data_IF_031412667165
#
_entry.id   IF_031412667165
#
_cell.length_a   1.000
_cell.length_b   1.000
_cell.length_c   1.000
_cell.angle_alpha   90.00
_cell.angle_beta   90.00
_cell.angle_gamma   90.00
#
_symmetry.space_group_name_H-M   'P 1'
#
loop_
_entity.id
_entity.type
_entity.pdbx_description
1 polymer ?
#
# COMPACT_ATOMS: atom_id res chain seq x y z
N UNK A 1 -35.53 51.41 38.35
CA UNK A 1 -34.45 51.82 37.39
C UNK A 1 -34.82 51.12 36.27
N UNK A 2 -35.16 51.25 35.32
CA UNK A 2 -35.28 50.45 33.56
C UNK A 2 -34.32 50.92 33.39
N UNK A 3 -33.42 50.63 32.76
CA UNK A 3 -32.40 50.34 31.69
C UNK A 3 -33.19 49.98 30.20
N UNK A 4 -33.75 50.58 29.26
CA UNK A 4 -34.06 50.22 28.02
C UNK A 4 -32.58 49.93 27.22
N UNK A 5 -32.61 48.60 26.63
CA UNK A 5 -31.71 48.37 25.71
C UNK A 5 -32.09 49.14 24.58
N UNK A 6 -31.47 49.90 24.00
CA UNK A 6 -31.85 50.68 22.38
C UNK A 6 -30.99 49.10 20.93
N UNK A 7 -31.78 48.77 20.50
CA UNK A 7 -31.22 47.99 19.10
C UNK A 7 -30.52 49.04 18.42
N UNK A 8 -29.52 48.46 18.28
CA UNK A 8 -28.50 49.43 16.90
C UNK A 8 -28.68 48.71 15.59
N UNK A 9 -29.68 49.40 14.86
CA UNK A 9 -29.82 49.13 13.66
C UNK A 9 -28.47 49.13 12.55
N UNK A 10 -28.19 48.61 12.10
CA UNK A 10 -26.88 48.33 11.58
C UNK A 10 -27.83 48.55 9.91
N UNK A 11 -26.21 49.98 9.29
CA UNK A 11 -26.74 50.72 8.03
C UNK A 11 -25.57 49.93 6.94
N UNK A 12 -26.06 50.05 5.83
CA UNK A 12 -24.83 50.04 4.67
C UNK A 12 -24.08 50.94 4.34
N UNK A 13 -23.04 50.88 3.66
CA UNK A 13 -22.02 51.83 3.80
C UNK A 13 -22.38 53.04 2.97
N UNK A 14 -23.91 53.45 2.58
CA UNK A 14 -24.31 54.54 2.15
C UNK A 14 -25.48 55.19 3.25
N UNK A 15 -25.31 54.60 4.37
CA UNK A 15 -26.23 54.98 5.23
C UNK A 15 -27.68 54.50 5.25
N UNK A 16 -27.80 53.58 4.77
CA UNK A 16 -29.00 53.49 4.74
C UNK A 16 -29.80 51.98 5.70
N UNK A 17 -30.78 51.87 6.18
CA UNK A 17 -31.33 51.07 7.27
C UNK A 17 -31.44 49.66 6.12
N UNK A 18 -30.83 48.54 6.58
CA UNK A 18 -30.82 47.33 6.10
C UNK A 18 -32.27 46.99 6.70
N UNK A 19 -33.15 46.45 5.73
CA UNK A 19 -34.46 46.01 6.24
C UNK A 19 -34.05 44.46 5.55
N UNK A 20 -34.48 43.54 6.31
CA UNK A 20 -34.58 41.99 5.90
C UNK A 20 -34.63 42.05 4.77
N UNK A 21 -34.27 41.87 3.67
CA UNK A 21 -34.64 41.21 2.45
C UNK A 21 -35.26 39.60 2.60
N UNK A 22 -36.48 39.03 1.99
CA UNK A 22 -36.75 37.79 1.81
C UNK A 22 -36.16 37.26 1.26
N UNK A 23 -35.51 35.98 1.01
CA UNK A 23 -34.94 35.19 0.22
C UNK A 23 -35.65 35.37 -1.28
N UNK A 24 -34.44 35.90 -1.88
CA UNK A 24 -34.57 35.94 -3.54
C UNK A 24 -35.15 34.26 -4.00
N UNK A 25 -35.62 33.91 -4.73
CA UNK A 25 -36.46 32.90 -5.12
C UNK A 25 -35.06 32.81 -6.35
N UNK A 26 -34.06 31.25 -6.25
CA UNK A 26 -33.47 31.84 -7.06
C UNK A 26 -33.80 30.60 -8.15
N UNK A 27 -34.27 31.68 -9.51
CA UNK A 27 -34.06 30.27 -10.77
C UNK A 27 -33.03 29.70 -11.69
N UNK A 28 -33.93 28.66 -11.82
CA UNK A 28 -32.63 28.37 -13.10
C UNK A 28 -32.40 29.07 -14.30
N UNK A 29 -31.66 28.56 -15.59
CA UNK A 29 -31.31 29.64 -16.65
C UNK A 29 -32.54 29.41 -17.44
N UNK A 30 -33.44 28.81 -17.53
CA UNK A 30 -35.21 29.17 -18.00
C UNK A 30 -36.16 29.61 -17.42
N UNK A 31 -35.60 30.17 -16.13
CA UNK A 31 -36.35 31.00 -15.28
C UNK A 31 -37.52 30.59 -14.74
N UNK A 32 -37.01 28.98 -14.22
CA UNK A 32 -38.27 28.30 -13.12
C UNK A 32 -37.46 28.49 -11.84
N UNK A 33 -38.41 28.39 -10.85
CA UNK A 33 -37.88 28.35 -9.16
C UNK A 33 -37.21 27.64 -9.27
N UNK A 34 -36.43 27.56 -8.78
CA UNK A 34 -35.51 26.50 -7.85
C UNK A 34 -36.17 25.93 -6.52
N UNK A 35 -37.24 24.97 -6.83
CA UNK A 35 -37.53 24.59 -5.56
C UNK A 35 -36.62 23.65 -4.81
N UNK A 36 -36.47 24.20 -3.24
CA UNK A 36 -35.47 23.80 -2.51
C UNK A 36 -35.99 21.93 -2.42
N UNK A 37 -34.96 20.94 -3.00
CA UNK A 37 -35.37 19.86 -2.36
C UNK A 37 -35.65 19.74 -1.09
N UNK A 38 -36.70 19.61 -0.50
CA UNK A 38 -37.08 19.09 0.92
C UNK A 38 -35.67 18.05 1.15
N UNK A 39 -35.18 18.17 2.11
CA UNK A 39 -34.52 16.98 2.96
C UNK A 39 -35.03 15.80 2.52
N UNK A 40 -35.15 14.61 2.06
CA UNK A 40 -35.65 13.53 2.31
C UNK A 40 -36.02 13.32 3.92
N UNK A 41 -37.36 13.26 3.97
CA UNK A 41 -37.89 12.58 5.27
C UNK A 41 -37.27 11.70 5.50
N UNK A 42 -36.67 10.95 6.81
CA UNK A 42 -36.32 9.83 7.17
C UNK A 42 -37.04 8.87 7.35
N UNK A 43 -37.06 8.10 6.10
CA UNK A 43 -37.97 6.88 5.53
C UNK A 43 -36.88 5.73 5.66
N UNK A 44 -37.33 4.78 6.02
CA UNK A 44 -36.57 3.49 6.40
C UNK A 44 -35.94 3.29 5.88
N UNK A 45 -34.00 2.91 6.26
CA UNK A 45 -33.40 3.12 5.37
C UNK A 45 -33.37 1.39 5.02
N UNK A 46 -33.89 1.31 3.88
CA UNK A 46 -34.14 0.12 3.02
C UNK A 46 -32.73 -0.75 3.01
N UNK A 47 -33.05 -1.79 4.06
CA UNK A 47 -32.27 -2.88 4.28
C UNK A 47 -31.00 -3.17 3.02
N UNK A 48 -30.04 -2.99 3.28
CA UNK A 48 -28.90 -3.28 2.05
C UNK A 48 -29.49 -4.91 1.74
N UNK A 49 -30.26 -5.27 0.59
CA UNK A 49 -30.01 -6.66 0.04
C UNK A 49 -28.93 -7.45 0.26
N UNK A 50 -27.69 -6.92 0.02
CA UNK A 50 -26.60 -7.53 0.22
C UNK A 50 -26.07 -7.54 1.44
N UNK A 51 -26.63 -7.20 2.52
CA UNK A 51 -26.47 -7.09 4.39
C UNK A 51 -26.46 -8.29 4.79
N UNK A 52 -27.72 -9.39 4.77
CA UNK A 52 -27.98 -10.07 5.29
C UNK A 52 -27.39 -11.92 4.15
N UNK A 53 -26.36 -11.52 3.68
CA UNK A 53 -25.72 -12.77 2.95
C UNK A 53 -24.39 -12.27 3.28
N UNK A 54 -23.91 -11.86 4.62
CA UNK A 54 -22.66 -11.51 4.96
C UNK A 54 -22.09 -13.08 5.43
N UNK A 55 -21.51 -13.89 4.61
CA UNK A 55 -21.23 -15.42 5.08
C UNK A 55 -20.39 -15.31 6.32
N UNK A 56 -20.79 -16.39 7.37
CA UNK A 56 -19.39 -15.76 8.60
C UNK A 56 -18.36 -16.17 7.89
N UNK A 57 -17.15 -15.36 7.96
CA UNK A 57 -16.05 -15.99 7.32
C UNK A 57 -15.24 -17.11 8.17
N UNK A 58 -14.24 -17.54 7.77
CA UNK A 58 -13.66 -18.55 8.43
C UNK A 58 -12.19 -17.92 8.33
N UNK A 59 -11.58 -17.99 9.23
CA UNK A 59 -10.38 -17.62 10.23
C UNK A 59 -9.46 -18.48 11.20
N UNK A 60 -8.40 -19.03 10.95
CA UNK A 60 -7.61 -19.98 10.95
C UNK A 60 -6.18 -19.13 11.59
N UNK A 61 -5.95 -19.68 12.97
CA UNK A 61 -4.77 -19.40 13.41
C UNK A 61 -3.29 -18.93 12.45
N UNK A 62 -2.77 -17.99 13.07
CA UNK A 62 -1.76 -17.70 12.18
C UNK A 62 -0.44 -19.19 11.33
N UNK A 63 -0.35 -19.30 12.49
CA UNK A 63 0.51 -20.54 12.36
C UNK A 63 0.04 -22.01 11.37
N UNK A 64 -1.46 -22.18 11.07
CA UNK A 64 -2.08 -23.52 10.53
C UNK A 64 -1.60 -22.81 8.87
N UNK A 65 -1.30 -21.23 8.70
CA UNK A 65 -1.58 -20.57 7.85
C UNK A 65 -0.60 -21.68 6.61
N UNK A 66 0.87 -21.20 7.02
CA UNK A 66 2.29 -22.04 6.67
C UNK A 66 2.17 -23.77 6.75
N UNK A 67 1.31 -24.28 6.92
CA UNK A 67 1.19 -25.76 7.24
C UNK A 67 0.29 -26.26 6.40
N UNK A 68 -0.66 -25.48 6.43
CA UNK A 68 -2.10 -25.76 5.24
C UNK A 68 -1.83 -26.46 4.12
N UNK A 69 -2.48 -27.36 3.07
CA UNK A 69 -2.28 -28.04 2.26
C UNK A 69 -2.20 -26.85 0.98
N UNK A 70 -2.03 -26.96 0.00
CA UNK A 70 -1.53 -25.67 -1.01
C UNK A 70 -2.02 -26.64 -2.37
N UNK A 71 -3.02 -25.69 -2.71
CA UNK A 71 -3.40 -26.27 -4.14
C UNK A 71 -2.28 -25.32 -5.56
N UNK A 72 -2.36 -26.15 -6.21
CA UNK A 72 -1.88 -25.06 -7.45
C UNK A 72 -2.68 -24.76 -8.47
N UNK A 73 -2.85 -23.37 -8.87
CA UNK A 73 -3.93 -22.84 -10.00
C UNK A 73 -3.05 -21.60 -10.67
N UNK A 74 -3.28 -22.29 -12.16
CA UNK A 74 -2.43 -21.50 -13.02
C UNK A 74 -3.46 -20.03 -13.59
N UNK A 75 -2.81 -18.77 -13.04
CA UNK A 75 -3.68 -17.64 -12.40
C UNK A 75 -3.00 -16.32 -12.94
N UNK A 76 -3.33 -14.94 -13.08
CA UNK A 76 -2.89 -13.70 -13.17
C UNK A 76 -2.43 -13.84 -12.12
N UNK A 77 -1.53 -12.80 -12.18
CA UNK A 77 -1.07 -11.34 -10.94
C UNK A 77 -2.23 -10.80 -10.51
N UNK A 78 -3.18 -10.11 -10.78
CA UNK A 78 -4.07 -9.69 -10.41
C UNK A 78 -5.07 -10.87 -9.47
N UNK A 79 -5.23 -11.76 -10.15
CA UNK A 79 -5.94 -12.95 -9.38
C UNK A 79 -5.39 -13.61 -8.25
N UNK A 80 -4.22 -13.31 -8.46
CA UNK A 80 -3.42 -14.07 -7.29
C UNK A 80 -3.48 -12.84 -6.10
N UNK A 81 -3.22 -11.52 -6.48
CA UNK A 81 -3.31 -10.54 -5.60
C UNK A 81 -4.62 -10.45 -5.08
N UNK A 82 -6.08 -10.69 -5.81
CA UNK A 82 -7.32 -11.15 -4.92
C UNK A 82 -7.41 -12.29 -4.10
N UNK A 83 -6.88 -13.16 -4.41
CA UNK A 83 -6.76 -14.70 -3.68
C UNK A 83 -5.49 -14.48 -2.57
N UNK A 84 -4.59 -13.15 -2.38
CA UNK A 84 -4.31 -12.97 -1.52
C UNK A 84 -4.65 -11.86 -0.45
N UNK A 85 -5.65 -11.15 -0.68
CA UNK A 85 -6.31 -10.30 -0.39
C UNK A 85 -7.46 -11.14 0.13
N UNK A 86 -8.07 -11.79 -0.26
CA UNK A 86 -9.57 -12.91 0.28
C UNK A 86 -8.78 -13.56 1.75
N UNK A 87 -7.50 -14.42 1.44
CA UNK A 87 -6.73 -14.92 2.53
C UNK A 87 -6.48 -14.23 3.89
N UNK A 88 -5.82 -13.10 3.78
CA UNK A 88 -5.87 -12.10 4.33
C UNK A 88 -6.90 -11.52 5.19
N UNK A 89 -7.89 -11.50 4.88
CA UNK A 89 -9.15 -11.43 5.70
C UNK A 89 -9.29 -9.36 5.88
N UNK A 90 -8.93 -9.20 4.58
CA UNK A 90 -8.77 -7.74 4.91
C UNK A 90 -10.29 -7.60 4.84
N UNK A 91 -10.43 -6.02 5.79
CA UNK A 91 -11.49 -5.73 6.07
C UNK A 91 -12.29 -4.52 4.88
N UNK A 92 -11.24 -3.46 4.56
CA UNK A 92 -11.69 -2.47 3.85
C UNK A 92 -10.92 -2.38 2.71
N UNK A 93 -10.87 -2.37 1.13
CA UNK A 93 -10.59 -1.69 -0.02
C UNK A 93 -10.85 -0.81 -0.90
N UNK A 94 -10.16 0.59 -0.60
CA UNK A 94 -10.09 1.35 -1.66
C UNK A 94 -9.24 1.43 -2.76
N UNK A 95 -9.52 2.07 -3.70
CA UNK A 95 -8.39 2.57 -4.59
C UNK A 95 -9.51 3.26 -6.19
N UNK A 96 -8.30 3.97 -6.56
CA UNK A 96 -8.82 4.82 -7.99
C UNK A 96 -8.82 3.43 -9.14
N UNK A 97 -9.39 3.53 -10.01
CA UNK A 97 -8.86 2.91 -11.44
C UNK A 97 -7.73 3.68 -11.91
N UNK A 98 -7.11 2.62 -11.99
CA UNK A 98 -6.20 2.89 -13.10
C UNK A 98 -5.09 1.78 -13.78
N UNK A 99 -5.01 1.75 -14.79
CA UNK A 99 -4.53 0.58 -15.81
C UNK A 99 -2.34 0.69 -15.29
N UNK A 100 -2.12 -0.43 -15.14
CA UNK A 100 -2.65 -1.96 -15.27
C UNK A 100 -3.63 -2.62 -13.66
N UNK A 101 -3.76 -1.41 -13.35
CA UNK A 101 -4.67 -1.91 -11.66
C UNK A 101 -5.94 -2.14 -11.43
N UNK A 102 -6.38 -1.66 -12.67
CA UNK A 102 -8.18 -1.92 -12.43
C UNK A 102 -8.39 -3.18 -12.77
N UNK A 103 -7.93 -4.36 -13.24
CA UNK A 103 -8.19 -5.56 -12.85
C UNK A 103 -8.18 -5.79 -11.36
N UNK A 104 -7.43 -5.58 -10.95
CA UNK A 104 -7.03 -6.39 -9.73
C UNK A 104 -8.34 -5.65 -8.62
N UNK A 105 -8.65 -4.90 -9.13
CA UNK A 105 -9.71 -3.61 -8.04
C UNK A 105 -10.87 -4.17 -8.40
N UNK A 106 -11.27 -4.74 -9.90
CA UNK A 106 -12.61 -5.45 -10.44
C UNK A 106 -12.81 -6.53 -9.72
N UNK A 107 -11.54 -7.13 -9.32
CA UNK A 107 -11.41 -8.87 -8.37
C UNK A 107 -12.09 -8.84 -7.35
N UNK A 108 -11.72 -7.30 -6.57
CA UNK A 108 -11.74 -6.92 -5.21
C UNK A 108 -13.65 -6.72 -4.86
N UNK A 109 -13.51 -6.19 -5.91
CA UNK A 109 -15.05 -5.68 -6.26
C UNK A 109 -15.95 -6.91 -6.20
N UNK A 110 -15.40 -8.06 -6.90
CA UNK A 110 -15.97 -9.34 -6.45
C UNK A 110 -16.33 -10.08 -5.25
N UNK A 111 -14.56 -9.99 -4.42
CA UNK A 111 -14.88 -10.40 -3.56
C UNK A 111 -15.91 -9.70 -1.97
N UNK A 112 -15.91 -8.21 -2.54
CA UNK A 112 -16.88 -7.81 -1.28
C UNK A 112 -18.04 -8.16 -2.02
N UNK A 113 -18.92 -8.47 -3.24
CA UNK A 113 -20.13 -9.24 -3.32
C UNK A 113 -20.23 -10.66 -2.81
N UNK A 114 -18.79 -11.16 -2.86
CA UNK A 114 -19.37 -12.50 -2.12
C UNK A 114 -18.83 -12.49 -0.79
N UNK A 115 -18.64 -10.95 0.06
CA UNK A 115 -18.89 -10.85 1.78
C UNK A 115 -17.11 -11.42 1.86
N UNK A 116 -16.14 -11.39 1.09
CA UNK A 116 -15.12 -11.34 1.57
C UNK A 116 -14.52 -10.31 2.01
N UNK A 117 -14.46 -9.40 1.31
CA UNK A 117 -14.22 -8.04 1.68
C UNK A 117 -14.98 -7.10 2.33
N UNK A 118 -15.22 -6.44 3.71
CA UNK A 118 -16.42 -6.06 4.23
C UNK A 118 -16.78 -4.91 3.73
N UNK A 119 -15.86 -3.90 3.23
CA UNK A 119 -16.44 -2.88 3.08
C UNK A 119 -15.39 -2.33 1.43
N UNK A 120 -15.74 -1.66 0.32
CA UNK A 120 -15.26 -1.43 -1.01
C UNK A 120 -15.72 0.00 -1.68
N UNK A 121 -14.88 0.46 -2.13
CA UNK A 121 -15.16 1.69 -2.20
C UNK A 121 -14.08 2.08 -3.15
N UNK A 122 -14.77 2.60 -4.53
CA UNK A 122 -14.23 3.57 -5.35
C UNK A 122 -13.79 5.11 -5.77
N UNK A 123 -12.22 5.19 -4.98
CA UNK A 123 -11.98 6.89 -4.74
C UNK A 123 -12.13 7.55 -6.17
N UNK A 124 -12.34 8.98 -5.80
CA UNK A 124 -12.18 9.69 -7.04
C UNK A 124 -10.90 10.02 -7.62
N UNK A 125 -9.86 10.15 -6.63
CA UNK A 125 -8.65 10.38 -7.08
C UNK A 125 -7.65 9.78 -5.72
N UNK A 126 -6.02 9.31 -6.34
CA UNK A 126 -5.46 8.80 -5.68
C UNK A 126 -4.87 9.32 -3.88
N UNK A 127 -4.29 10.48 -4.58
CA UNK A 127 -4.26 11.06 -2.93
C UNK A 127 -5.57 11.15 -1.93
N UNK A 128 -6.89 11.11 -2.16
CA UNK A 128 -8.28 10.87 -1.43
C UNK A 128 -8.51 9.77 -0.83
N UNK A 129 -7.99 8.63 -1.78
CA UNK A 129 -7.39 7.16 -1.12
C UNK A 129 -6.93 6.62 -0.21
N UNK A 130 -5.32 7.52 -0.74
CA UNK A 130 -4.13 6.83 0.21
C UNK A 130 -4.55 7.66 1.63
N UNK A 131 -5.33 9.05 1.04
CA UNK A 131 -5.77 9.45 2.80
C UNK A 131 -6.67 8.76 3.63
N UNK A 132 -7.56 8.39 2.87
CA UNK A 132 -8.46 7.28 3.65
C UNK A 132 -8.25 5.92 4.02
N UNK A 133 -7.08 5.38 3.29
CA UNK A 133 -6.59 4.25 3.76
C UNK A 133 -5.87 4.54 5.12
N UNK A 134 -5.04 5.56 5.20
CA UNK A 134 -4.44 6.29 6.52
C UNK A 134 -5.86 6.19 7.74
N UNK A 135 -6.46 6.51 7.27
CA UNK A 135 -7.55 6.86 8.38
C UNK A 135 -8.12 5.67 8.70
N UNK A 136 -8.86 4.71 8.04
CA UNK A 136 -8.99 3.29 8.15
C UNK A 136 -7.73 2.96 8.56
N UNK A 137 -7.00 2.75 8.59
CA UNK A 137 -5.92 1.82 8.88
C UNK A 137 -5.86 2.40 10.83
N UNK A 138 -5.90 3.55 10.36
CA UNK A 138 -5.65 4.49 11.93
C UNK A 138 -7.00 3.81 12.88
N UNK A 139 -8.03 3.51 12.33
CA UNK A 139 -8.92 3.37 12.94
C UNK A 139 -9.27 1.61 13.90
N UNK A 140 -7.97 0.81 12.99
CA UNK A 140 -7.62 -0.31 12.99
C UNK A 140 -7.96 -1.07 12.54
N UNK A 141 -8.84 -0.85 11.15
CA UNK A 141 -9.15 -1.42 10.09
C UNK A 141 -7.89 -1.86 9.42
N UNK A 142 -8.01 -3.50 8.87
CA UNK A 142 -7.32 -3.94 8.22
C UNK A 142 -7.33 -3.66 6.54
N UNK A 143 -6.52 -2.78 5.68
CA UNK A 143 -6.68 -2.19 4.46
C UNK A 143 -5.78 -2.42 3.71
N UNK A 144 -6.59 -3.16 2.22
CA UNK A 144 -5.71 -2.80 0.98
C UNK A 144 -5.67 -1.73 0.04
N UNK A 145 -4.89 -1.77 -0.41
CA UNK A 145 -5.23 -0.60 -2.00
C UNK A 145 -4.29 -1.12 -2.72
N UNK A 146 -4.77 -0.69 -3.91
CA UNK A 146 -3.44 -0.46 -4.75
C UNK A 146 -3.85 0.99 -6.32
N UNK A 147 -2.34 1.10 -7.04
CA UNK A 147 -2.33 2.17 -8.09
C UNK A 147 -1.32 1.53 -8.90
N UNK A 148 -0.92 2.74 -9.49
CA UNK A 148 0.24 2.49 -10.58
C UNK A 148 0.79 3.49 -11.15
N UNK A 149 1.87 3.46 -11.21
CA UNK A 149 2.76 4.60 -12.11
C UNK A 149 2.41 6.21 -11.90
N UNK A 150 1.65 7.29 -12.49
CA UNK A 150 0.94 8.61 -12.18
C UNK A 150 0.74 8.67 -10.93
N UNK A 151 -0.50 7.41 -10.41
CA UNK A 151 -1.23 6.93 -9.18
C UNK A 151 -0.34 7.01 -8.50
N UNK A 152 0.60 6.36 -8.63
CA UNK A 152 1.66 6.35 -7.16
C UNK A 152 1.87 7.79 -6.93
N UNK A 153 2.66 8.60 -7.36
CA UNK A 153 3.02 9.92 -7.42
C UNK A 153 2.01 11.10 -7.11
N UNK A 154 0.73 10.57 -7.48
CA UNK A 154 -0.61 11.67 -7.41
C UNK A 154 -0.99 11.31 -5.58
N UNK A 155 -0.48 9.75 -5.21
CA UNK A 155 -0.71 9.25 -3.64
C UNK A 155 0.07 9.57 -2.71
N UNK A 156 1.56 10.20 -3.53
CA UNK A 156 2.88 10.02 -2.69
C UNK A 156 2.68 11.05 -1.01
N UNK A 157 1.93 11.97 -1.58
CA UNK A 157 2.30 13.17 0.22
C UNK A 157 1.35 12.12 1.02
N UNK A 158 0.21 11.73 0.85
CA UNK A 158 -0.17 10.62 1.96
C UNK A 158 0.76 9.86 2.44
N UNK A 159 1.24 8.83 0.99
CA UNK A 159 2.27 7.81 1.45
C UNK A 159 3.02 8.13 2.02
N UNK A 160 3.96 9.02 1.99
CA UNK A 160 5.13 9.35 2.80
C UNK A 160 4.43 9.37 4.53
N UNK A 161 3.53 9.82 4.66
CA UNK A 161 3.19 10.14 6.02
C UNK A 161 2.62 8.69 6.79
N UNK A 162 2.04 7.88 6.38
CA UNK A 162 1.75 6.40 7.08
C UNK A 162 3.08 5.87 8.04
N UNK A 163 4.31 5.50 7.39
CA UNK A 163 5.44 5.13 8.73
C UNK A 163 5.83 6.14 9.21
N UNK A 164 5.40 7.34 9.15
CA UNK A 164 5.35 8.26 10.60
C UNK A 164 4.30 8.14 11.71
N UNK A 165 2.83 7.66 10.69
CA UNK A 165 1.67 7.33 12.04
C UNK A 165 1.85 5.75 12.22
N UNK A 166 3.04 5.08 11.63
CA UNK A 166 2.76 3.59 11.99
C UNK A 166 1.70 3.29 11.95
N UNK A 167 1.08 3.24 10.42
CA UNK A 167 -0.31 2.34 9.71
C UNK A 167 0.35 1.43 9.12
N UNK A 168 -0.33 -0.45 9.87
CA UNK A 168 0.30 -1.15 9.25
C UNK A 168 -0.46 -1.22 7.88
N UNK A 169 -0.69 -0.61 7.17
CA UNK A 169 -1.41 -0.74 5.68
C UNK A 169 -0.96 -1.05 4.39
N UNK A 170 -1.59 -1.97 3.37
CA UNK A 170 -0.80 -2.54 2.31
C UNK A 170 -0.76 -2.11 1.13
N UNK A 171 0.17 -1.86 0.17
CA UNK A 171 -0.10 -0.78 -0.84
C UNK A 171 0.19 -1.66 -1.94
N UNK A 172 -0.12 -2.33 -3.12
CA UNK A 172 0.34 -2.54 -4.48
C UNK A 172 0.60 -1.66 -5.42
N UNK A 173 1.53 -1.71 -5.88
CA UNK A 173 2.37 -0.66 -7.24
C UNK A 173 2.58 -1.42 -8.25
N UNK A 174 1.40 -1.27 -8.93
CA UNK A 174 1.82 -1.78 -10.29
C UNK A 174 2.75 -0.87 -11.26
N UNK A 175 3.84 -1.28 -11.20
CA UNK A 175 4.56 -0.50 -11.91
C UNK A 175 4.61 -0.76 -13.32
N UNK A 176 4.61 1.08 -13.60
CA UNK A 176 4.38 1.43 -15.20
C UNK A 176 5.00 2.86 -15.33
N UNK A 177 5.57 3.33 -16.75
CA UNK A 177 5.28 4.93 -16.74
C UNK A 177 5.04 5.35 -16.18
N UNK A 178 5.07 6.51 -15.39
CA UNK A 178 5.20 7.70 -15.00
C UNK A 178 4.37 8.27 -15.75
N UNK A 179 5.01 9.34 -16.49
CA UNK A 179 5.15 10.50 -17.12
C UNK A 179 5.35 10.29 -18.90
N UNK A 180 4.98 11.64 -19.66
CA UNK A 180 5.08 12.08 -21.00
C UNK A 180 6.38 11.92 -21.30
N UNK A 181 6.83 10.59 -22.52
CA UNK A 181 5.95 10.30 -23.44
C UNK A 181 5.11 9.16 -22.65
N UNK A 182 3.62 9.28 -22.76
CA UNK A 182 2.74 8.01 -22.00
C UNK A 182 2.99 6.64 -22.72
N UNK A 183 3.37 5.40 -21.52
CA UNK A 183 3.54 4.55 -21.76
C UNK A 183 2.67 3.61 -20.80
N UNK A 184 1.49 1.99 -21.09
CA UNK A 184 1.35 1.84 -19.99
C UNK A 184 2.24 0.37 -19.68
N UNK A 185 3.50 0.36 -20.29
CA UNK A 185 4.35 -0.70 -20.14
C UNK A 185 5.37 -0.88 -18.87
N UNK A 186 5.84 -2.04 -18.25
CA UNK A 186 6.44 -1.86 -17.10
C UNK A 186 7.97 -0.99 -17.30
N UNK A 187 7.89 0.19 -16.07
CA UNK A 187 8.83 1.00 -15.62
C UNK A 187 8.85 1.39 -14.28
N UNK A 188 9.90 0.89 -13.60
CA UNK A 188 10.02 0.85 -12.67
C UNK A 188 10.53 2.20 -11.44
N UNK A 189 10.54 2.83 -12.27
CA UNK A 189 10.96 4.43 -11.38
C UNK A 189 10.37 4.50 -10.34
N UNK A 190 8.79 4.55 -10.00
CA UNK A 190 8.29 5.31 -9.13
C UNK A 190 8.44 4.47 -8.02
N UNK A 191 9.29 3.18 -8.17
CA UNK A 191 9.90 2.43 -6.81
C UNK A 191 11.10 3.68 -6.18
N UNK A 192 11.79 3.61 -7.21
CA UNK A 192 12.56 5.09 -6.75
C UNK A 192 12.25 5.96 -5.56
N UNK A 193 10.63 6.91 -5.93
CA UNK A 193 9.95 7.44 -5.01
C UNK A 193 9.65 6.90 -3.77
N UNK A 194 9.43 5.69 -3.53
CA UNK A 194 8.99 4.76 -2.18
C UNK A 194 10.01 4.34 -1.29
N UNK A 195 11.58 4.28 -2.10
CA UNK A 195 12.79 3.81 -1.20
C UNK A 195 12.72 4.56 -0.20
N UNK A 196 12.97 5.72 0.28
CA UNK A 196 13.10 6.70 1.26
C UNK A 196 11.70 7.09 2.15
N UNK A 197 10.86 6.63 2.07
CA UNK A 197 9.33 7.19 2.69
C UNK A 197 9.82 5.99 4.27
N UNK A 198 10.28 4.98 4.20
CA UNK A 198 10.06 4.58 5.69
C UNK A 198 9.05 3.02 5.84
N UNK A 199 8.51 2.82 4.48
CA UNK A 199 7.69 1.26 4.59
C UNK A 199 8.34 0.53 4.31
N UNK A 200 8.11 -0.71 4.63
CA UNK A 200 8.39 -1.88 4.16
C UNK A 200 8.39 -2.10 2.92
N UNK A 201 9.20 -2.55 1.85
CA UNK A 201 8.95 -2.35 0.80
C UNK A 201 9.82 -3.61 -0.33
N UNK A 202 8.94 -4.68 -0.95
CA UNK A 202 8.94 -5.53 -1.87
C UNK A 202 8.64 -5.74 -3.05
N UNK A 203 9.30 -6.02 -4.01
CA UNK A 203 9.36 -6.05 -5.47
C UNK A 203 9.51 -7.46 -5.97
N UNK A 204 8.14 -8.17 -6.64
CA UNK A 204 7.62 -9.46 -6.57
C UNK A 204 7.66 -9.58 -8.06
N UNK A 205 8.78 -10.50 -8.52
CA UNK A 205 9.05 -11.03 -9.78
C UNK A 205 7.77 -12.05 -10.61
N UNK A 206 6.86 -12.59 -10.01
CA UNK A 206 5.88 -13.00 -10.83
C UNK A 206 5.01 -13.17 -9.71
N UNK A 207 3.66 -13.99 -10.26
CA UNK A 207 2.01 -14.17 -9.61
C UNK A 207 2.86 -14.81 -7.88
N UNK A 208 3.49 -16.05 -7.57
CA UNK A 208 4.04 -16.58 -6.70
C UNK A 208 4.22 -15.49 -5.65
N UNK A 209 5.44 -14.70 -6.06
CA UNK A 209 5.68 -13.54 -5.18
C UNK A 209 4.69 -12.37 -4.65
N UNK A 210 4.13 -12.11 -5.90
CA UNK A 210 3.09 -11.64 -5.79
C UNK A 210 2.00 -11.57 -4.45
N UNK A 211 1.38 -13.09 -4.29
CA UNK A 211 0.65 -13.35 -3.52
C UNK A 211 1.54 -13.81 -2.24
N UNK A 212 2.67 -14.15 -2.01
CA UNK A 212 2.99 -14.45 -0.80
C UNK A 212 3.24 -13.25 -0.22
N UNK A 213 3.91 -11.77 -0.95
CA UNK A 213 3.91 -10.57 -0.36
C UNK A 213 3.11 -9.93 0.24
N UNK A 214 1.99 -10.35 -0.35
CA UNK A 214 0.53 -9.17 0.11
C UNK A 214 0.16 -10.38 1.30
N UNK A 215 0.34 -11.71 1.49
CA UNK A 215 -0.27 -12.39 2.54
C UNK A 215 0.81 -12.14 3.34
N UNK A 216 1.94 -12.50 3.21
CA UNK A 216 3.44 -12.06 4.79
C UNK A 216 3.28 -10.86 4.68
N UNK A 217 3.17 -9.94 3.74
CA UNK A 217 3.29 -8.04 4.38
C UNK A 217 2.23 -7.87 5.24
N UNK A 218 1.02 -8.73 5.36
CA UNK A 218 0.35 -8.19 6.37
C UNK A 218 0.71 -8.63 7.45
N UNK A 219 1.11 -10.01 7.95
CA UNK A 219 1.86 -10.64 8.87
C UNK A 219 3.24 -10.00 9.59
N UNK A 220 3.90 -9.25 8.43
CA UNK A 220 4.67 -8.53 9.30
C UNK A 220 4.77 -7.03 9.33
N UNK A 221 3.84 -6.83 9.04
CA UNK A 221 3.41 -5.38 8.74
C UNK A 221 2.43 -5.04 10.08
N UNK A 222 2.04 -5.92 10.77
CA UNK A 222 1.09 -6.15 11.88
C UNK A 222 1.70 -6.09 13.46
N UNK A 223 3.33 -6.81 13.19
CA UNK A 223 3.96 -7.36 14.53
C UNK A 223 3.94 -5.85 15.25
N UNK A 224 3.82 -6.22 16.63
CA UNK A 224 3.93 -5.20 17.65
C UNK A 224 4.89 -4.03 17.25
N UNK A 225 6.56 -4.93 17.04
CA UNK A 225 7.56 -3.99 17.65
C UNK A 225 8.29 -3.74 15.70
N UNK A 226 6.94 -3.69 14.93
CA UNK A 226 7.27 -3.35 13.69
C UNK A 226 6.34 -2.36 13.33
N UNK A 227 5.06 -2.71 13.22
CA UNK A 227 3.74 -1.61 12.81
C UNK A 227 4.01 -0.58 11.85
N UNK A 228 4.36 -1.28 11.08
CA UNK A 228 4.44 -0.31 9.59
C UNK A 228 3.74 -0.46 8.66
N UNK A 229 3.32 0.24 7.18
CA UNK A 229 3.12 0.10 6.11
C UNK A 229 4.09 -0.95 5.40
N UNK A 230 3.30 -1.63 3.82
CA UNK A 230 3.86 -2.62 3.42
C UNK A 230 3.69 -2.17 1.77
N UNK A 231 4.12 -2.29 0.87
CA UNK A 231 4.43 -1.66 -0.28
C UNK A 231 5.30 -3.21 -0.71
N UNK A 232 4.25 -3.74 -1.88
CA UNK A 232 4.52 -4.81 -3.09
C UNK A 232 4.34 -4.18 -4.39
N UNK A 233 5.57 -3.77 -4.68
CA UNK A 233 5.76 -3.36 -6.34
C UNK A 233 5.88 -5.06 -7.17
N UNK A 234 5.07 -4.63 -8.27
CA UNK A 234 5.55 -5.46 -9.13
C UNK A 234 5.37 -5.09 -10.79
N UNK A 235 6.19 -5.50 -11.65
CA UNK A 235 5.98 -4.84 -13.28
C UNK A 235 4.54 -4.96 -13.59
N UNK A 236 4.07 -4.45 -14.26
CA UNK A 236 2.59 -4.27 -14.84
C UNK A 236 2.45 -4.58 -16.12
N UNK A 237 1.40 -5.10 -16.33
CA UNK A 237 0.98 -6.36 -17.18
C UNK A 237 1.90 -7.50 -17.33
N UNK A 238 3.33 -7.57 -17.07
CA UNK A 238 4.26 -8.62 -16.97
C UNK A 238 3.96 -9.67 -16.03
N UNK A 239 3.21 -8.96 -14.59
CA UNK A 239 3.36 -9.96 -13.94
C UNK A 239 1.67 -9.53 -13.46
N UNK A 240 1.31 -8.70 -13.88
CA UNK A 240 -0.57 -8.71 -13.09
C UNK A 240 -1.16 -9.07 -14.22
N UNK A 241 -0.79 -9.57 -15.71
CA UNK A 241 -1.63 -9.93 -16.63
C UNK A 241 -1.39 -11.13 -16.82
N UNK A 242 -0.28 -11.73 -16.98
CA UNK A 242 0.55 -13.10 -17.55
C UNK A 242 -0.10 -14.13 -16.41
N UNK A 243 -0.39 -15.07 -17.14
CA UNK A 243 -0.80 -16.38 -16.04
C UNK A 243 1.00 -17.20 -15.86
N UNK A 244 0.77 -17.53 -14.58
CA UNK A 244 1.66 -18.39 -13.91
C UNK A 244 1.36 -19.40 -12.92
N UNK A 245 2.33 -20.54 -12.69
CA UNK A 245 1.53 -21.32 -11.62
C UNK A 245 2.03 -20.40 -10.04
N UNK A 246 0.24 -20.64 -9.21
CA UNK A 246 0.80 -20.02 -8.19
C UNK A 246 0.41 -21.39 -7.18
N UNK A 247 1.39 -21.47 -5.57
CA UNK A 247 0.96 -22.41 -5.32
C UNK A 247 0.33 -22.00 -3.66
N UNK A 248 -0.80 -21.89 -3.61
CA UNK A 248 -2.03 -21.16 -2.56
C UNK A 248 -2.05 -22.63 -1.52
N UNK A 249 -2.44 -21.78 -0.30
CA UNK A 249 -2.83 -21.99 0.74
C UNK A 249 -4.25 -22.76 0.58
N UNK A 250 -5.06 -23.52 1.07
CA UNK A 250 -7.00 -24.01 0.61
C UNK A 250 -7.44 -23.33 0.67
N UNK A 251 -9.03 -22.69 0.34
CA UNK A 251 -10.02 -21.85 -0.07
C UNK A 251 -10.38 -21.54 0.75
N UNK A 252 -10.27 -21.53 1.80
CA UNK A 252 -11.05 -21.33 3.31
C UNK A 252 -10.23 -20.67 4.36
N UNK A 253 -8.81 -20.94 4.17
CA UNK A 253 -7.97 -21.05 5.35
C UNK A 253 -7.55 -18.78 4.78
N UNK A 254 -7.32 -17.94 6.25
CA UNK A 254 -7.48 -16.92 6.14
C UNK A 254 -6.80 -16.28 7.60
N UNK A 255 -6.03 -15.64 7.71
CA UNK A 255 -5.35 -14.57 8.41
C UNK A 255 -6.63 -14.08 9.41
N UNK A 256 -5.79 -14.94 11.19
CA UNK A 256 -6.77 -14.36 11.95
C UNK A 256 -6.91 -12.75 11.71
N UNK A 257 -8.56 -12.35 12.39
CA UNK A 257 -9.13 -10.63 12.42
C UNK A 257 -7.98 -10.12 13.25
N UNK A 258 -7.40 -9.04 12.86
CA UNK A 258 -6.48 -8.08 13.55
C UNK A 258 -7.52 -7.94 15.14
N UNK A 259 -6.86 -8.33 16.11
CA UNK A 259 -6.86 -7.73 17.17
C UNK A 259 -6.66 -6.19 16.94
N UNK A 260 -7.57 -5.97 18.86
CA UNK A 260 -7.01 -4.80 18.80
C UNK A 260 -5.99 -3.84 19.16
N UNK A 261 -5.38 -3.99 17.64
CA UNK A 261 -4.14 -3.22 17.69
C UNK A 261 -3.52 -2.65 19.08
N UNK A 262 -2.61 -2.93 19.05
CA UNK A 262 -1.73 -2.56 20.74
C UNK A 262 -0.12 -2.11 20.24
N UNK A 263 -0.05 -1.62 19.07
CA UNK A 263 0.81 -1.26 18.16
C UNK A 263 1.98 0.22 19.32
N UNK A 264 2.89 0.74 18.55
CA UNK A 264 3.32 1.59 18.61
C UNK A 264 2.58 3.31 18.84
N UNK A 265 1.20 3.08 18.55
CA UNK A 265 0.30 4.08 18.21
C UNK A 265 -1.11 3.63 18.35
N UNK A 266 -1.58 4.44 19.74
CA UNK A 266 -3.09 3.91 19.72
C UNK A 266 -4.01 3.96 18.85
N UNK A 267 -4.90 2.89 18.32
CA UNK A 267 -6.24 2.92 17.48
C UNK A 267 -7.14 3.97 18.20
N UNK A 268 -7.60 4.72 16.66
CA UNK A 268 -8.72 5.32 17.47
C UNK A 268 -9.86 4.71 17.57
N UNK A 269 -10.97 4.78 18.84
CA UNK A 269 -11.52 3.80 19.66
C UNK A 269 -12.62 4.87 19.78
N UNK A 270 -13.76 4.93 19.30
CA UNK A 270 -14.89 5.69 19.69
C UNK A 270 -15.25 5.60 21.18
N UNK A 271 -15.04 4.41 21.81
CA UNK A 271 -15.96 4.37 22.69
C UNK A 271 -14.49 4.49 24.18
N UNK A 272 -13.75 4.24 23.92
CA UNK A 272 -12.64 4.55 24.76
C UNK A 272 -11.34 5.32 24.11
N UNK A 273 -11.79 6.63 23.54
CA UNK A 273 -10.81 7.50 23.02
C UNK A 273 -9.27 7.46 23.98
N UNK A 274 -8.17 7.54 22.96
CA UNK A 274 -6.58 7.68 23.75
C UNK A 274 -6.94 8.88 24.13
N UNK A 275 -6.21 8.86 25.97
CA UNK A 275 -5.95 10.00 26.43
C UNK A 275 -5.06 10.97 25.42
N UNK A 276 -4.41 10.45 24.71
CA UNK A 276 -3.08 11.48 23.83
C UNK A 276 -3.22 11.10 22.70
N UNK A 277 -4.31 11.11 21.95
CA UNK A 277 -3.12 11.39 20.23
C UNK A 277 -2.09 12.16 19.88
N UNK A 278 -1.31 12.16 21.01
CA UNK A 278 0.18 13.72 20.71
C UNK A 278 0.83 12.87 20.15
N UNK A 279 0.85 11.76 20.23
CA UNK A 279 2.46 10.69 20.00
C UNK A 279 2.72 10.81 18.32
N UNK A 280 1.45 11.41 17.49
CA UNK A 280 1.42 11.42 16.52
C UNK A 280 1.50 12.79 16.15
N UNK A 281 1.07 13.98 16.71
CA UNK A 281 1.22 15.15 16.42
C UNK A 281 1.66 16.03 17.61
N UNK A 282 3.16 16.38 17.65
CA UNK A 282 3.72 16.40 19.00
C UNK A 282 3.20 18.39 18.78
N UNK A 283 2.66 18.54 19.78
CA UNK A 283 2.44 19.89 20.10
C UNK A 283 4.07 20.45 19.71
N UNK A 284 3.89 21.61 18.69
CA UNK A 284 4.98 22.04 18.47
C UNK A 284 5.19 23.65 19.51
N UNK A 285 6.27 22.77 20.58
CA UNK A 285 6.34 24.27 20.62
C UNK A 285 7.25 25.21 21.01
N UNK A 286 8.08 24.91 20.39
CA UNK A 286 9.65 25.39 19.48
C UNK A 286 10.01 24.85 18.06
N UNK A 287 10.35 25.37 16.96
CA UNK A 287 10.84 24.75 16.10
C UNK A 287 12.16 23.84 16.30
N UNK A 288 13.20 24.07 17.37
CA UNK A 288 13.64 23.18 18.11
C UNK A 288 13.56 22.19 18.28
N UNK A 289 12.28 22.50 19.34
CA UNK A 289 11.61 20.60 20.06
C UNK A 289 10.80 19.87 18.70
N UNK A 290 10.37 20.68 17.62
CA UNK A 290 9.95 20.30 17.32
C UNK A 290 11.01 19.39 15.78
N UNK A 291 11.46 19.68 16.08
CA UNK A 291 12.88 19.51 14.34
C UNK A 291 13.58 17.91 15.32
N UNK A 292 13.79 18.06 16.69
CA UNK A 292 14.55 17.20 17.38
C UNK A 292 13.89 15.94 17.72
N UNK A 293 12.02 16.08 17.84
CA UNK A 293 11.07 14.77 18.02
C UNK A 293 10.91 14.55 16.46
N UNK A 294 11.09 14.69 15.53
CA UNK A 294 10.89 14.61 13.92
C UNK A 294 12.34 13.52 13.99
N UNK A 295 13.33 14.40 14.40
CA UNK A 295 14.57 13.36 13.60
C UNK A 295 14.30 12.09 14.61
N UNK A 296 14.28 11.75 16.15
CA UNK A 296 14.10 10.86 17.01
C UNK A 296 12.79 9.89 16.17
N UNK A 297 11.79 10.67 15.99
CA UNK A 297 10.53 9.51 15.53
C UNK A 297 11.31 8.82 13.71
N UNK A 298 11.78 9.50 12.90
CA UNK A 298 12.67 9.19 11.82
C UNK A 298 13.38 7.90 12.37
N UNK A 299 14.36 8.14 12.75
CA UNK A 299 15.33 7.30 13.62
C UNK A 299 14.51 5.74 14.20
N UNK A 300 13.34 6.17 14.52
CA UNK A 300 12.83 5.34 15.32
C UNK A 300 11.73 3.73 13.84
N UNK A 301 11.56 4.74 13.43
CA UNK A 301 10.84 4.13 11.96
C UNK A 301 11.77 3.21 11.44
N UNK A 302 12.46 4.00 10.76
CA UNK A 302 13.84 2.94 10.49
C UNK A 302 14.39 2.16 11.01
N UNK A 303 14.05 1.77 12.45
CA UNK A 303 14.77 0.96 12.79
C UNK A 303 13.51 -0.19 13.19
N UNK A 304 12.35 0.19 13.14
CA UNK A 304 11.37 -0.52 12.94
C UNK A 304 11.40 -1.34 11.53
N UNK A 305 11.61 -0.80 10.44
CA UNK A 305 12.17 -1.20 9.02
C UNK A 305 13.39 -2.14 9.13
N UNK A 306 14.13 -1.50 10.52
CA UNK A 306 15.46 -2.87 10.30
C UNK A 306 15.07 -4.15 11.07
N UNK A 307 14.38 -4.07 12.14
CA UNK A 307 13.19 -4.83 12.98
C UNK A 307 12.50 -5.83 11.45
N UNK A 308 11.99 -5.50 11.08
CA UNK A 308 11.47 -6.82 10.12
C UNK A 308 11.96 -7.18 9.43
N UNK A 309 13.55 -7.24 9.36
CA UNK A 309 14.26 -8.35 8.74
C UNK A 309 14.24 -9.44 8.83
N UNK A 310 13.71 -10.15 10.58
CA UNK A 310 13.98 -11.14 11.42
C UNK A 310 12.76 -11.90 10.71
N UNK A 311 11.34 -11.01 10.49
CA UNK A 311 10.07 -11.61 10.16
C UNK A 311 10.11 -12.04 8.55
N UNK A 312 10.81 -11.08 8.06
CA UNK A 312 10.99 -11.47 6.32
C UNK A 312 11.93 -12.69 6.14
N UNK A 313 12.98 -12.74 7.24
CA UNK A 313 13.96 -14.00 7.15
C UNK A 313 13.01 -15.43 7.69
N UNK A 314 12.29 -15.08 8.85
CA UNK A 314 11.26 -16.34 8.83
C UNK A 314 9.51 -16.60 8.21
N UNK A 315 9.32 -15.68 7.68
CA UNK A 315 8.17 -16.15 6.68
C UNK A 315 8.52 -16.05 5.27
N UNK A 316 9.47 -15.39 4.90
CA UNK A 316 9.84 -15.56 3.25
C UNK A 316 11.09 -16.05 2.80
N UNK A 317 11.94 -16.68 4.11
CA UNK A 317 13.38 -17.28 3.69
C UNK A 317 13.88 -16.66 3.21
N UNK A 318 14.39 -15.04 3.76
CA UNK A 318 15.35 -14.23 3.70
C UNK A 318 15.11 -13.07 2.86
N UNK A 319 15.70 -11.95 2.40
CA UNK A 319 15.45 -10.83 1.58
C UNK A 319 15.83 -11.12 0.49
N UNK A 320 17.04 -11.78 0.10
CA UNK A 320 17.45 -12.54 -1.23
C UNK A 320 17.68 -13.72 -1.37
N UNK A 321 17.23 -14.21 -2.95
CA UNK A 321 17.99 -15.40 -3.07
C UNK A 321 18.90 -15.53 -3.85
N UNK A 322 20.12 -16.85 -3.73
CA UNK A 322 20.80 -16.62 -4.60
C UNK A 322 20.74 -17.89 -5.23
N UNK A 323 21.86 -17.68 -6.83
CA UNK A 323 21.72 -19.26 -7.52
C UNK A 323 23.19 -18.95 -8.30
N UNK A 324 23.81 -20.04 -8.20
CA UNK A 324 25.35 -20.50 -8.66
C UNK A 324 26.42 -19.12 -8.42
N UNK A 325 25.87 -18.67 -7.65
CA UNK A 325 27.07 -17.08 -7.47
C UNK A 325 28.35 -17.54 -7.03
N UNK A 326 28.69 -18.93 -6.32
CA UNK A 326 30.04 -19.13 -6.32
C UNK A 326 30.83 -19.48 -7.55
N UNK A 327 32.00 -19.28 -7.74
CA UNK A 327 32.93 -19.22 -8.32
C UNK A 327 32.46 -18.80 -9.88
N UNK A 328 31.42 -17.97 -10.20
CA UNK A 328 30.69 -16.97 -11.13
C UNK A 328 31.87 -16.30 -11.60
N UNK A 329 31.93 -15.94 -13.04
CA UNK A 329 32.53 -15.04 -13.60
C UNK A 329 31.72 -13.60 -13.08
N UNK A 330 30.49 -13.62 -13.32
CA UNK A 330 30.00 -12.62 -13.46
C UNK A 330 28.27 -12.74 -12.59
N UNK A 331 28.51 -12.02 -11.67
CA UNK A 331 26.82 -11.93 -10.77
C UNK A 331 25.86 -11.07 -11.86
N UNK A 332 24.39 -11.47 -11.83
CA UNK A 332 23.43 -10.53 -12.22
C UNK A 332 22.79 -10.46 -11.26
N UNK A 333 22.19 -9.14 -10.56
CA UNK A 333 21.65 -8.73 -8.99
C UNK A 333 20.03 -7.36 -9.99
N UNK A 334 19.06 -8.37 -9.39
CA UNK A 334 18.14 -7.98 -10.13
C UNK A 334 16.57 -8.22 -9.17
N UNK A 335 15.84 -7.28 -9.34
CA UNK A 335 14.71 -7.21 -8.70
C UNK A 335 13.28 -7.13 -9.44
N UNK A 336 11.94 -7.63 -9.38
CA UNK A 336 10.76 -7.62 -9.98
C UNK A 336 11.19 -8.62 -10.84
N UNK A 337 10.02 -8.29 -12.46
CA UNK A 337 10.04 -9.78 -13.67
C UNK A 337 11.72 -9.61 -14.73
N UNK A 338 12.59 -8.37 -14.21
CA UNK A 338 13.94 -8.96 -14.62
C UNK A 338 14.87 -10.07 -14.41
N UNK A 339 14.24 -10.33 -13.02
CA UNK A 339 15.26 -11.72 -12.67
C UNK A 339 14.70 -12.98 -13.53
N UNK A 340 13.62 -13.11 -14.02
CA UNK A 340 12.68 -14.11 -15.23
C UNK A 340 13.97 -13.92 -16.32
N UNK A 341 14.27 -12.79 -16.54
CA UNK A 341 15.11 -12.35 -18.06
C UNK A 341 16.19 -12.60 -17.27
N UNK A 342 16.65 -12.68 -16.23
CA UNK A 342 18.16 -12.81 -15.98
C UNK A 342 18.41 -14.74 -15.96
N UNK A 343 17.59 -15.12 -15.45
CA UNK A 343 17.70 -16.85 -15.76
C UNK A 343 17.40 -16.87 -16.95
N UNK A 344 17.18 -16.25 -18.06
CA UNK A 344 16.91 -16.95 -19.67
C UNK A 344 18.39 -16.04 -19.89
N UNK A 345 19.21 -14.76 -20.02
CA UNK A 345 20.27 -14.67 -20.34
C UNK A 345 21.02 -15.68 -19.40
N UNK A 346 21.15 -16.46 -18.33
CA UNK A 346 22.27 -17.28 -17.76
C UNK A 346 22.66 -18.51 -18.16
N UNK A 347 20.72 -19.22 -18.87
CA UNK A 347 21.18 -20.15 -19.52
C UNK A 347 21.73 -19.81 -21.13
N UNK A 348 21.86 -19.03 -21.76
CA UNK A 348 22.12 -18.31 -23.17
C UNK A 348 23.84 -18.19 -23.12
N UNK A 349 24.42 -17.82 -21.31
CA UNK A 349 25.78 -17.64 -21.16
C UNK A 349 26.30 -19.01 -21.08
N UNK A 350 25.48 -20.28 -20.33
CA UNK A 350 26.13 -21.24 -20.26
C UNK A 350 26.19 -21.98 -21.12
N UNK A 351 25.62 -22.03 -22.29
CA UNK A 351 26.15 -22.64 -23.37
C UNK A 351 26.76 -21.87 -24.37
N UNK A 352 27.32 -21.08 -23.75
CA UNK A 352 28.66 -20.08 -24.41
C UNK A 352 29.63 -20.17 -23.21
N UNK A 353 29.67 -21.34 -22.79
CA UNK A 353 30.88 -21.76 -20.99
C UNK A 353 31.19 -20.72 -20.46
N UNK A 354 30.48 -19.53 -20.35
CA UNK A 354 30.30 -18.52 -18.97
C UNK A 354 29.81 -19.02 -17.62
N UNK A 355 30.33 -19.00 -16.59
CA UNK A 355 29.42 -18.98 -15.77
C UNK A 355 28.84 -17.68 -15.18
N UNK A 356 27.44 -17.39 -14.96
CA UNK A 356 26.82 -16.49 -14.08
C UNK A 356 25.94 -16.69 -13.06
N UNK A 357 26.23 -16.34 -11.63
CA UNK A 357 25.38 -16.19 -11.15
C UNK A 357 24.46 -15.01 -10.63
N UNK A 358 23.14 -15.46 -10.10
CA UNK A 358 22.08 -14.60 -10.13
C UNK A 358 21.75 -14.27 -8.52
N UNK A 359 21.24 -13.04 -8.51
CA UNK A 359 21.25 -12.53 -6.64
C UNK A 359 19.58 -11.91 -7.06
N UNK A 360 18.56 -12.27 -6.29
CA UNK A 360 17.53 -11.96 -6.88
C UNK A 360 17.18 -10.79 -5.41
N UNK A 361 16.97 -9.71 -5.57
CA UNK A 361 16.44 -9.11 -4.16
C UNK A 361 15.00 -9.06 -3.81
N UNK A 362 14.58 -9.56 -2.87
CA UNK A 362 12.85 -9.29 -2.78
C UNK A 362 12.39 -7.94 -2.04
N UNK A 363 13.27 -7.87 -1.02
CA UNK A 363 13.22 -6.73 -0.13
C UNK A 363 14.27 -5.85 -0.72
N UNK A 364 13.43 -4.35 -1.13
CA UNK A 364 14.23 -3.44 -1.23
C UNK A 364 14.48 -2.50 0.02
N UNK A 365 13.09 -2.68 1.05
CA UNK A 365 13.52 -2.11 2.46
C UNK A 365 12.63 -3.12 3.13
N UNK A 366 13.51 -3.49 3.91
CA UNK A 366 15.04 -3.05 4.57
C UNK A 366 16.02 -3.65 3.37
N UNK A 367 16.97 -3.05 2.99
CA UNK A 367 17.81 -3.01 1.83
C UNK A 367 18.94 -4.00 2.22
N UNK A 368 19.15 -5.26 1.72
CA UNK A 368 19.72 -6.59 2.14
C UNK A 368 21.67 -6.18 1.57
N UNK A 369 22.01 -5.34 2.57
CA UNK A 369 23.41 -4.95 2.88
C UNK A 369 24.34 -5.95 3.03
N UNK A 370 24.19 -6.93 4.47
CA UNK A 370 25.08 -7.82 4.64
C UNK A 370 25.31 -9.03 3.68
N UNK A 371 23.80 -9.44 3.08
CA UNK A 371 23.85 -10.61 1.99
C UNK A 371 24.43 -10.39 1.38
N UNK A 372 24.29 -8.67 0.38
CA UNK A 372 24.81 -8.17 -0.92
C UNK A 372 26.77 -8.53 -0.31
N UNK A 373 27.12 -7.83 0.41
CA UNK A 373 28.38 -8.42 1.04
C UNK A 373 29.34 -9.51 0.98
N UNK A 374 28.58 -10.34 1.39
CA UNK A 374 29.00 -11.74 1.83
C UNK A 374 28.48 -11.94 0.25
N UNK A 375 27.87 -11.86 -0.61
CA UNK A 375 27.17 -12.45 -1.98
C UNK A 375 28.28 -12.22 -3.08
N UNK A 376 28.58 -11.05 -2.87
CA UNK A 376 29.17 -10.32 -4.08
C UNK A 376 30.74 -10.19 -3.88
N UNK A 377 31.60 -10.40 -2.30
CA UNK A 377 33.15 -10.49 -1.78
C UNK A 377 33.94 -10.81 -2.78
N UNK A 378 33.84 -12.30 -3.82
CA UNK A 378 34.65 -12.36 -4.68
C UNK A 378 33.94 -12.15 -6.47
N UNK A 379 32.91 -11.53 -6.37
CA UNK A 379 32.48 -11.43 -7.59
C UNK A 379 33.35 -10.69 -8.40
N UNK A 380 33.58 -10.28 -9.63
CA UNK A 380 34.69 -9.95 -10.64
C UNK A 380 33.79 -8.94 -11.31
N UNK A 381 32.80 -9.50 -11.83
CA UNK A 381 32.10 -8.33 -12.42
C UNK A 381 30.23 -8.53 -11.89
N UNK A 382 29.37 -7.70 -11.58
CA UNK A 382 28.49 -7.57 -11.62
C UNK A 382 27.79 -6.52 -12.08
N UNK A 383 26.55 -7.00 -12.48
CA UNK A 383 25.60 -6.35 -13.27
C UNK A 383 23.83 -6.42 -12.94
N UNK A 384 23.80 -4.87 -13.37
CA UNK A 384 22.26 -4.90 -12.27
C UNK A 384 21.33 -3.91 -13.76
N UNK A 385 20.58 -5.37 -14.11
CA UNK A 385 19.35 -5.43 -15.06
C UNK A 385 18.02 -4.84 -14.75
N UNK A 386 17.81 -3.55 -15.25
CA UNK A 386 16.38 -2.48 -14.40
C UNK A 386 15.32 -2.11 -15.76
N UNK A 387 14.31 -2.07 -15.72
CA UNK A 387 13.51 -1.65 -16.83
C UNK A 387 12.99 -0.04 -16.45
N UNK A 388 14.23 0.55 -16.24
CA UNK A 388 14.15 2.02 -15.82
C UNK A 388 15.52 2.75 -16.08
N UNK A 389 14.99 3.97 -16.81
CA UNK A 389 16.65 4.83 -17.06
C UNK A 389 17.37 5.16 -16.16
N UNK A 390 16.89 5.51 -14.60
CA UNK A 390 17.88 6.01 -13.54
C UNK A 390 18.69 5.44 -13.07
N UNK A 391 18.44 3.95 -13.33
CA UNK A 391 18.95 2.58 -12.30
C UNK A 391 18.98 3.12 -10.83
N UNK A 392 18.23 2.87 -10.71
CA UNK A 392 18.72 3.17 -9.12
C UNK A 392 18.25 2.13 -8.36
N UNK A 393 18.11 0.70 -8.60
CA UNK A 393 18.73 -0.57 -7.29
C UNK A 393 20.05 -0.50 -8.25
N UNK A 394 20.58 0.04 -9.53
CA UNK A 394 22.19 -0.24 -9.20
C UNK A 394 23.25 0.51 -8.50
N UNK A 395 22.46 1.74 -8.17
CA UNK A 395 22.75 2.63 -7.26
C UNK A 395 22.73 2.47 -5.86
N UNK A 396 21.79 1.63 -5.21
CA UNK A 396 21.66 0.67 -4.12
C UNK A 396 22.51 -0.19 -3.75
N UNK A 397 22.42 -0.91 -5.13
CA UNK A 397 23.77 -2.18 -4.87
C UNK A 397 25.50 -1.67 -4.64
N UNK A 398 25.50 -0.63 -5.32
CA UNK A 398 26.66 0.10 -5.52
C UNK A 398 27.30 0.79 -4.16
N UNK A 399 26.33 1.23 -3.67
CA UNK A 399 26.20 1.64 -2.14
C UNK A 399 26.39 0.53 -1.06
N UNK A 400 25.83 -0.29 -1.37
CA UNK A 400 25.72 -1.63 -0.38
C UNK A 400 27.17 -2.35 -0.26
N UNK A 401 27.09 -2.47 -1.47
CA UNK A 401 28.71 -3.29 -1.90
C UNK A 401 30.34 -2.49 -1.69
#
# INVERSE_FOLDING_TARGET
>A
MSESLEAEVKTNPQGDPITSMEPEQKTNPQGDPITSVAAPKTGEVKKDPHAEAKKQRIVTPEYMFFEAPRTKEFITGSEAAKEAVRRSNVDLSIAYPITPQSETMQLIGVLYGEGYVKEYYRGEEEYGVMSAIAGASRAGVRCFTATAGPGTLRGLEPIVSWPGHRLPALAMFTCRVVNAPLAIQPDNIEISYLLNCGMILFHGENQQDLFDFIMKGFIISEKNDVTLPVGVACDGFFVTHARGYVHMQEKGIKLPPREAWRGAVPVLDAENPPARLSRDAPVQKSNFMAYNIHAVWQQEVWAAVERSRKYINQYMGGLVTAENVEGADAILIASGSAVAQSREAIRLCKDKGIQVGLIKIRSLRPFPIPELRQLCAKAKLIVVPEFNYVAWLAKDVAAAI
#
